data_IF_938342729047
#
_entry.id   IF_938342729047
#
_cell.length_a   1.000
_cell.length_b   1.000
_cell.length_c   1.000
_cell.angle_alpha   90.00
_cell.angle_beta   90.00
_cell.angle_gamma   90.00
#
_symmetry.space_group_name_H-M   'P 1'
#
loop_
_entity.id
_entity.type
_entity.pdbx_description
1 polymer ?
#
# COMPACT_ATOMS: atom_id res chain seq x y z
N UNK A 1 -22.44 34.07 -27.19
CA UNK A 1 -22.83 32.08 -27.73
C UNK A 1 -23.21 31.78 -26.28
N UNK A 2 -22.36 32.03 -25.40
CA UNK A 2 -22.89 31.41 -23.37
C UNK A 2 -23.94 32.03 -22.99
N UNK A 3 -23.97 33.13 -23.23
CA UNK A 3 -25.34 34.26 -22.43
C UNK A 3 -26.65 33.63 -23.54
N UNK A 4 -26.44 33.07 -24.92
CA UNK A 4 -27.22 32.81 -24.89
C UNK A 4 -27.86 31.38 -24.42
N UNK A 5 -27.16 30.63 -23.87
CA UNK A 5 -27.25 29.07 -23.41
C UNK A 5 -27.73 29.11 -22.12
N UNK A 6 -27.90 29.91 -21.44
CA UNK A 6 -27.73 29.66 -20.44
C UNK A 6 -29.11 30.67 -19.61
N UNK A 7 -30.15 30.30 -18.72
CA UNK A 7 -31.22 30.40 -18.52
C UNK A 7 -31.63 32.06 -17.25
N UNK A 8 -30.04 32.61 -16.88
CA UNK A 8 -29.83 33.47 -16.56
C UNK A 8 -28.75 34.28 -16.95
N UNK A 9 -29.10 35.37 -18.19
CA UNK A 9 -28.12 35.86 -19.43
C UNK A 9 -27.41 36.64 -18.06
N UNK A 10 -28.28 37.72 -17.40
CA UNK A 10 -27.47 38.54 -16.27
C UNK A 10 -26.68 38.38 -15.48
N UNK A 11 -26.73 36.82 -14.79
CA UNK A 11 -25.83 36.31 -14.33
C UNK A 11 -24.47 36.00 -14.81
N UNK A 12 -24.15 35.64 -16.15
CA UNK A 12 -23.41 35.39 -16.85
C UNK A 12 -22.59 36.97 -17.75
N UNK A 13 -23.09 38.06 -17.65
CA UNK A 13 -22.68 39.35 -17.31
C UNK A 13 -21.95 40.05 -16.65
N UNK A 14 -22.41 39.48 -15.04
CA UNK A 14 -21.50 40.21 -14.09
C UNK A 14 -20.62 39.06 -13.49
N UNK A 15 -20.58 37.85 -14.19
CA UNK A 15 -19.17 37.77 -14.09
C UNK A 15 -17.63 37.59 -14.19
N UNK A 16 -16.93 37.37 -12.99
CA UNK A 16 -15.52 37.93 -13.04
C UNK A 16 -14.98 37.43 -14.20
N UNK A 17 -15.26 36.39 -14.82
CA UNK A 17 -14.52 35.83 -16.44
C UNK A 17 -14.98 36.96 -17.63
N UNK A 18 -16.35 37.16 -17.69
CA UNK A 18 -17.05 38.27 -18.62
C UNK A 18 -16.38 39.34 -18.14
N UNK A 19 -16.35 40.34 -16.58
CA UNK A 19 -15.36 41.37 -16.91
C UNK A 19 -14.15 41.67 -17.31
N UNK A 20 -13.26 40.09 -17.16
CA UNK A 20 -11.96 40.37 -17.68
C UNK A 20 -12.19 40.27 -19.23
N UNK A 21 -13.28 39.88 -19.71
CA UNK A 21 -13.05 39.47 -21.43
C UNK A 21 -13.77 40.91 -21.89
N UNK A 22 -14.41 41.54 -21.12
CA UNK A 22 -15.14 42.72 -21.64
C UNK A 22 -13.98 43.96 -21.68
N UNK A 23 -13.31 43.84 -20.09
CA UNK A 23 -11.96 44.88 -20.28
C UNK A 23 -11.01 44.75 -21.42
N UNK A 24 -10.50 43.50 -22.00
CA UNK A 24 -9.19 42.86 -23.07
C UNK A 24 -9.99 43.37 -24.46
N UNK A 25 -11.32 43.10 -24.08
CA UNK A 25 -12.02 42.74 -26.43
C UNK A 25 -12.57 44.50 -26.18
N UNK A 26 -13.30 45.34 -25.67
CA UNK A 26 -14.07 46.42 -25.97
C UNK A 26 -12.81 47.55 -26.16
N UNK A 27 -11.84 47.12 -25.50
CA UNK A 27 -10.80 48.25 -25.95
C UNK A 27 -9.79 47.91 -27.19
N UNK A 28 -9.52 46.20 -27.24
CA UNK A 28 -9.47 45.74 -28.22
C UNK A 28 -10.32 46.26 -30.06
N UNK A 29 -11.38 46.08 -29.85
CA UNK A 29 -12.58 46.46 -30.74
C UNK A 29 -12.90 47.89 -31.02
N UNK A 30 -12.64 48.52 -29.97
CA UNK A 30 -12.24 50.09 -30.39
C UNK A 30 -10.95 50.70 -31.02
N UNK A 31 -9.97 50.03 -30.25
CA UNK A 31 -8.69 50.32 -31.56
C UNK A 31 -8.90 50.25 -32.50
N UNK A 32 -9.34 49.27 -33.01
CA UNK A 32 -9.95 49.18 -34.78
C UNK A 32 -10.76 50.63 -35.59
N UNK A 33 -11.37 51.25 -35.03
CA UNK A 33 -12.38 52.31 -35.11
C UNK A 33 -11.73 53.83 -35.27
N UNK A 34 -10.39 53.70 -34.35
CA UNK A 34 -10.08 55.16 -34.30
C UNK A 34 -8.63 55.29 -34.70
N UNK A 35 -8.79 56.30 -35.51
CA UNK A 35 -7.29 56.88 -36.49
C UNK A 35 -6.08 57.10 -34.73
N UNK A 36 -5.17 56.25 -35.21
CA UNK A 36 -4.17 56.45 -34.22
C UNK A 36 -4.42 54.99 -32.89
N UNK A 37 -5.28 54.60 -32.94
CA UNK A 37 -5.65 53.37 -32.35
C UNK A 37 -4.98 52.13 -31.91
N UNK A 38 -3.88 52.29 -32.80
CA UNK A 38 -2.59 51.27 -32.36
C UNK A 38 -1.79 51.66 -30.70
N UNK A 39 -1.84 52.57 -30.86
CA UNK A 39 -1.12 53.01 -29.02
C UNK A 39 -1.95 52.99 -28.01
N UNK A 40 -3.47 52.21 -28.21
CA UNK A 40 -4.50 51.98 -26.78
C UNK A 40 -3.78 51.24 -26.09
N UNK A 41 -2.80 50.86 -25.11
CA UNK A 41 -2.47 49.85 -24.23
C UNK A 41 -4.06 49.27 -23.88
N UNK A 42 -4.20 47.54 -24.28
CA UNK A 42 -4.84 46.57 -24.11
C UNK A 42 -4.27 45.78 -22.92
N UNK A 43 -4.75 45.20 -22.10
CA UNK A 43 -4.05 44.86 -20.57
C UNK A 43 -4.58 43.49 -20.62
N UNK A 44 -4.00 42.86 -22.00
CA UNK A 44 -4.19 41.61 -22.28
C UNK A 44 -3.36 39.98 -21.08
N UNK A 45 -2.22 41.11 -20.44
CA UNK A 45 -2.12 40.28 -18.72
C UNK A 45 -3.49 39.39 -18.46
N UNK A 46 -4.45 40.45 -17.95
CA UNK A 46 -5.09 39.90 -17.44
C UNK A 46 -6.33 38.87 -17.74
N UNK A 47 -5.82 38.46 -19.15
CA UNK A 47 -6.44 37.41 -19.66
C UNK A 47 -5.66 35.87 -18.96
N UNK A 48 -4.79 35.98 -18.64
CA UNK A 48 -4.29 34.76 -17.42
C UNK A 48 -4.75 34.24 -16.62
N UNK A 49 -6.03 35.66 -15.67
CA UNK A 49 -6.87 35.03 -15.08
C UNK A 49 -7.79 33.72 -15.49
N UNK A 50 -8.16 34.10 -16.55
CA UNK A 50 -9.15 33.37 -17.62
C UNK A 50 -8.62 31.85 -17.29
N UNK A 51 -7.37 31.58 -17.97
CA UNK A 51 -6.45 30.33 -17.82
C UNK A 51 -7.08 29.48 -16.83
N UNK A 52 -6.96 30.20 -15.56
CA UNK A 52 -7.24 29.41 -14.08
C UNK A 52 -8.21 28.74 -14.16
N UNK A 53 -9.59 29.41 -14.68
CA UNK A 53 -10.83 29.07 -15.08
C UNK A 53 -11.06 27.85 -15.77
N UNK A 54 -10.23 27.45 -16.98
CA UNK A 54 -10.03 26.80 -18.09
C UNK A 54 -9.18 25.79 -18.08
N UNK A 55 -8.20 25.73 -16.53
CA UNK A 55 -7.72 25.03 -15.92
C UNK A 55 -8.48 23.69 -14.76
N UNK A 56 -9.50 24.81 -14.19
CA UNK A 56 -10.03 24.25 -13.58
C UNK A 56 -11.55 23.48 -14.05
N UNK A 57 -11.69 24.02 -15.00
CA UNK A 57 -12.98 23.36 -15.93
C UNK A 57 -12.04 22.21 -16.86
N UNK A 58 -11.38 22.18 -17.38
CA UNK A 58 -10.72 21.01 -18.14
C UNK A 58 -10.34 19.86 -17.28
N UNK A 59 -9.59 20.12 -15.94
CA UNK A 59 -9.64 18.80 -15.18
C UNK A 59 -11.01 18.08 -14.38
N UNK A 60 -11.73 19.25 -14.89
CA UNK A 60 -13.42 18.76 -13.98
C UNK A 60 -14.12 18.08 -15.26
N UNK A 61 -13.94 18.09 -16.48
CA UNK A 61 -14.19 17.42 -18.07
C UNK A 61 -13.38 16.31 -17.96
N UNK A 62 -11.92 16.15 -17.63
CA UNK A 62 -11.23 15.28 -17.48
C UNK A 62 -11.78 14.11 -16.13
N UNK A 63 -12.54 14.60 -15.29
CA UNK A 63 -12.75 13.95 -14.16
C UNK A 63 -14.18 13.45 -14.53
N UNK A 64 -15.22 13.98 -15.31
CA UNK A 64 -16.58 13.61 -15.47
C UNK A 64 -16.61 12.35 -16.50
N UNK A 65 -15.81 12.52 -17.81
CA UNK A 65 -15.76 11.80 -19.24
C UNK A 65 -14.78 10.31 -18.60
N UNK A 66 -14.21 10.10 -17.73
CA UNK A 66 -14.33 8.80 -17.86
C UNK A 66 -12.97 8.37 -18.39
N UNK A 67 -11.92 9.83 -18.71
CA UNK A 67 -11.17 9.24 -20.46
C UNK A 67 -10.19 9.15 -19.85
N UNK A 68 -10.01 8.55 -18.54
CA UNK A 68 -8.81 7.63 -18.09
C UNK A 68 -9.07 6.40 -16.90
N UNK A 69 -8.97 5.32 -17.59
CA UNK A 69 -8.76 4.28 -16.11
C UNK A 69 -8.02 4.64 -14.82
N UNK A 70 -7.31 5.74 -14.46
CA UNK A 70 -6.67 5.96 -13.85
C UNK A 70 -7.46 7.56 -12.72
N UNK A 71 -7.50 7.21 -11.51
CA UNK A 71 -8.52 8.68 -11.17
C UNK A 71 -7.20 9.63 -10.91
N UNK A 72 -7.38 10.82 -11.50
CA UNK A 72 -6.20 11.57 -11.15
C UNK A 72 -6.00 11.67 -9.82
N UNK A 73 -4.74 11.47 -9.80
CA UNK A 73 -4.05 11.72 -8.17
C UNK A 73 -4.68 13.38 -7.56
N UNK A 74 -5.49 12.70 -6.30
CA UNK A 74 -6.16 14.77 -5.92
C UNK A 74 -4.66 15.52 -5.56
N UNK A 75 -3.32 14.77 -5.02
CA UNK A 75 -2.34 15.84 -5.02
C UNK A 75 -1.82 16.43 -6.19
N UNK A 76 -1.94 15.30 -7.19
CA UNK A 76 -1.35 15.94 -8.31
C UNK A 76 -2.36 17.19 -8.82
N UNK A 77 -3.17 17.04 -8.94
CA UNK A 77 -4.44 18.11 -8.99
C UNK A 77 -4.19 19.38 -8.40
N UNK A 78 -3.67 19.22 -6.46
CA UNK A 78 -3.53 20.28 -5.51
C UNK A 78 -2.48 21.35 -5.98
N UNK A 79 -1.31 20.50 -6.44
CA UNK A 79 -0.12 20.97 -6.51
C UNK A 79 -0.39 21.84 -8.36
N UNK A 80 -0.82 21.03 -9.10
CA UNK A 80 -1.27 21.52 -10.77
C UNK A 80 -2.16 23.41 -10.09
N UNK A 81 -2.99 23.07 -9.54
CA UNK A 81 -3.83 24.23 -9.13
C UNK A 81 -2.99 25.45 -8.55
N UNK A 82 -2.36 25.12 -7.64
CA UNK A 82 -1.18 25.82 -6.62
C UNK A 82 -0.29 26.01 -7.60
N UNK A 83 0.83 25.39 -8.64
CA UNK A 83 1.32 26.12 -9.48
C UNK A 83 0.68 27.32 -10.52
N UNK A 84 -0.29 26.70 -10.85
CA UNK A 84 -0.84 27.85 -12.18
C UNK A 84 -1.18 28.78 -11.71
N UNK A 85 -1.68 29.43 -10.31
CA UNK A 85 -2.05 30.54 -9.88
C UNK A 85 -0.73 31.20 -9.03
N UNK A 86 -0.10 30.64 -8.87
CA UNK A 86 1.24 30.88 -8.58
C UNK A 86 2.20 31.83 -9.66
N UNK A 87 2.25 30.88 -11.33
CA UNK A 87 2.47 31.38 -12.01
C UNK A 87 1.55 33.03 -12.50
N UNK A 88 0.04 32.57 -12.61
CA UNK A 88 -1.00 33.64 -12.72
C UNK A 88 -0.42 34.62 -11.85
N UNK A 89 -0.71 34.65 -10.53
CA UNK A 89 -0.32 36.01 -9.76
C UNK A 89 1.50 36.61 -10.29
N UNK A 90 2.05 36.42 -9.96
CA UNK A 90 3.28 36.70 -10.31
C UNK A 90 3.42 37.12 -12.23
N UNK A 91 2.56 36.48 -13.03
CA UNK A 91 2.63 37.36 -14.39
C UNK A 91 1.64 38.79 -14.26
N UNK A 92 0.31 38.66 -13.79
CA UNK A 92 -0.57 39.84 -13.40
C UNK A 92 0.35 40.96 -12.54
N UNK A 93 0.84 40.00 -11.76
CA UNK A 93 1.91 41.73 -10.61
C UNK A 93 2.93 42.07 -11.62
N UNK A 94 4.07 41.50 -11.90
CA UNK A 94 4.97 41.48 -13.56
C UNK A 94 4.67 42.70 -14.06
N UNK A 95 3.47 42.24 -14.95
CA UNK A 95 2.93 43.08 -16.31
C UNK A 95 1.96 44.35 -15.65
N UNK A 96 1.78 44.19 -14.25
CA UNK A 96 0.84 45.97 -13.88
C UNK A 96 2.13 46.36 -13.37
N UNK A 97 3.05 46.01 -12.67
CA UNK A 97 3.78 46.75 -12.14
C UNK A 97 4.84 47.77 -13.02
N UNK A 98 5.01 46.46 -13.99
CA UNK A 98 6.23 47.19 -15.39
C UNK A 98 4.84 48.52 -15.82
N UNK A 99 3.79 48.15 -16.18
CA UNK A 99 2.94 48.92 -16.56
C UNK A 99 3.18 50.53 -16.05
N UNK A 100 2.53 50.07 -14.80
CA UNK A 100 2.91 51.32 -13.67
C UNK A 100 4.12 52.47 -13.54
N UNK A 101 5.22 51.90 -13.99
CA UNK A 101 6.67 52.30 -13.47
C UNK A 101 6.87 53.05 -14.84
N UNK A 102 5.98 51.90 -16.16
CA UNK A 102 6.94 53.07 -17.82
C UNK A 102 5.79 53.94 -18.41
N UNK A 103 4.46 53.95 -17.25
CA UNK A 103 3.49 54.81 -17.61
C UNK A 103 3.62 55.82 -17.00
N UNK A 104 3.83 56.14 -15.83
CA UNK A 104 4.06 57.04 -14.97
C UNK A 104 5.10 57.49 -14.34
N UNK A 105 6.07 56.83 -14.41
CA UNK A 105 7.69 56.84 -13.52
C UNK A 105 8.54 57.01 -14.32
N UNK A 106 9.70 57.47 -14.29
CA UNK A 106 11.10 57.31 -15.38
C UNK A 106 12.03 56.39 -15.41
N UNK A 107 11.65 55.15 -14.43
CA UNK A 107 12.46 54.25 -14.52
C UNK A 107 11.92 52.67 -15.55
N UNK A 108 12.21 52.89 -16.69
CA UNK A 108 11.96 51.72 -17.30
C UNK A 108 12.55 49.95 -16.95
N UNK A 109 12.11 49.73 -15.94
CA UNK A 109 11.90 48.36 -15.95
C UNK A 109 12.10 46.79 -17.28
N UNK A 110 12.88 46.18 -17.20
CA UNK A 110 12.57 45.17 -18.32
C UNK A 110 11.78 44.23 -17.52
N UNK A 111 11.43 43.09 -18.20
CA UNK A 111 10.31 42.10 -17.96
C UNK A 111 11.13 41.21 -17.26
N UNK A 112 12.42 40.76 -17.12
CA UNK A 112 13.02 40.08 -16.52
C UNK A 112 13.54 40.72 -14.92
N UNK A 113 13.58 42.15 -15.02
CA UNK A 113 13.75 43.04 -13.36
C UNK A 113 12.62 43.05 -12.81
N UNK A 114 11.65 43.23 -13.80
CA UNK A 114 10.01 42.93 -12.68
C UNK A 114 9.96 41.48 -12.12
N UNK A 115 10.57 40.48 -12.82
CA UNK A 115 10.47 39.14 -12.23
C UNK A 115 10.91 39.27 -10.66
N UNK A 116 11.31 40.24 -10.25
CA UNK A 116 11.85 40.59 -8.52
C UNK A 116 11.03 40.57 -8.02
N UNK A 117 9.47 41.02 -8.26
CA UNK A 117 8.73 41.06 -7.82
C UNK A 117 8.14 39.34 -6.66
N UNK A 118 8.65 38.05 -7.41
CA UNK A 118 8.78 37.24 -7.18
C UNK A 118 9.43 37.27 -5.49
N UNK A 119 10.39 38.16 -5.21
CA UNK A 119 10.56 38.43 -3.76
C UNK A 119 10.19 38.75 -2.82
N UNK A 120 9.06 39.62 -3.63
CA UNK A 120 8.01 40.64 -2.87
C UNK A 120 7.08 39.28 -2.30
N UNK A 121 6.81 38.51 -3.29
CA UNK A 121 5.58 37.45 -2.99
C UNK A 121 6.16 36.30 -2.13
N UNK A 122 7.55 36.07 -2.07
CA UNK A 122 7.92 35.56 -1.04
C UNK A 122 8.55 35.94 0.48
N UNK A 123 8.13 37.26 0.42
CA UNK A 123 8.28 37.98 1.86
C UNK A 123 9.54 38.54 2.03
N UNK A 124 10.63 38.16 1.40
CA UNK A 124 12.01 38.41 1.61
C UNK A 124 11.88 39.79 1.16
N UNK A 125 11.72 40.71 0.32
CA UNK A 125 11.98 41.41 0.46
C UNK A 125 13.39 42.63 0.68
N UNK A 126 14.32 42.49 -0.06
CA UNK A 126 15.51 42.41 -0.41
C UNK A 126 15.34 44.06 -0.54
N UNK A 127 14.73 44.74 -1.44
CA UNK A 127 14.31 46.22 -1.63
C UNK A 127 15.34 46.79 -3.00
N UNK A 128 16.16 45.65 -4.13
CA UNK A 128 16.83 46.36 -4.30
C UNK A 128 16.01 47.01 -5.78
N UNK A 129 14.08 46.39 -5.94
CA UNK A 129 13.64 47.14 -6.78
C UNK A 129 12.41 47.59 -5.94
N UNK A 130 11.68 48.75 -6.27
CA UNK A 130 11.14 49.78 -5.70
C UNK A 130 9.95 50.18 -5.87
N UNK A 131 8.44 50.36 -5.80
CA UNK A 131 7.66 51.16 -6.24
C UNK A 131 7.89 52.50 -6.18
N UNK A 132 8.28 53.34 -7.68
CA UNK A 132 8.58 54.94 -7.37
C UNK A 132 7.13 55.48 -7.62
N UNK A 133 6.09 55.05 -8.59
CA UNK A 133 5.51 55.89 -8.52
C UNK A 133 3.79 55.55 -7.89
N UNK A 134 2.89 56.21 -7.57
CA UNK A 134 1.62 56.15 -6.78
C UNK A 134 0.93 54.88 -7.02
N UNK A 135 1.12 54.88 -8.41
CA UNK A 135 0.16 53.64 -8.91
C UNK A 135 0.69 51.83 -8.93
N UNK A 136 1.62 51.96 -9.12
CA UNK A 136 2.91 50.70 -8.37
C UNK A 136 2.47 50.30 -6.87
N UNK A 137 2.83 51.73 -6.18
CA UNK A 137 2.59 50.97 -4.84
C UNK A 137 1.04 50.72 -4.81
N UNK A 138 0.25 50.89 -5.09
CA UNK A 138 -1.42 50.61 -5.35
C UNK A 138 -1.36 48.96 -5.56
N UNK A 139 -0.55 48.59 -7.34
CA UNK A 139 -0.68 47.46 -7.35
C UNK A 139 0.51 46.43 -6.49
N UNK A 140 0.96 47.26 -6.07
CA UNK A 140 2.35 46.06 -5.28
C UNK A 140 1.35 45.48 -3.92
N UNK A 141 0.61 47.33 -2.98
CA UNK A 141 -0.38 46.78 -2.07
C UNK A 141 -1.62 45.43 -2.40
N UNK A 142 -2.18 45.49 -3.32
CA UNK A 142 -2.82 44.71 -3.58
C UNK A 142 -2.53 43.43 -4.23
N UNK A 143 -1.39 43.48 -4.53
CA UNK A 143 -0.95 41.85 -5.17
C UNK A 143 -0.53 41.20 -3.51
N UNK A 144 0.31 41.93 -2.81
CA UNK A 144 0.44 41.33 -1.49
C UNK A 144 -0.63 40.69 -1.04
N UNK A 145 -1.62 41.55 -0.49
CA UNK A 145 -3.28 41.45 0.09
C UNK A 145 -3.76 40.15 -0.88
N UNK A 146 -3.72 39.66 -2.15
CA UNK A 146 -4.20 38.92 -2.94
C UNK A 146 -3.74 37.91 -2.38
N UNK A 147 -1.72 37.80 -2.61
CA UNK A 147 -1.27 36.49 -2.15
C UNK A 147 -1.76 35.56 -1.07
N UNK A 148 -1.04 36.90 0.27
CA UNK A 148 -1.66 36.51 1.35
C UNK A 148 -3.31 35.55 2.10
N UNK A 149 -4.25 35.84 0.90
CA UNK A 149 -5.27 35.45 0.77
C UNK A 149 -5.13 34.41 0.57
N UNK A 150 -4.60 33.96 -0.81
CA UNK A 150 -4.98 33.18 -1.58
C UNK A 150 -4.00 31.91 -1.09
N UNK A 151 -2.74 32.15 -1.31
CA UNK A 151 -1.40 31.32 -1.31
C UNK A 151 -1.35 29.97 -0.33
N UNK A 152 -1.58 30.78 1.24
CA UNK A 152 -1.54 30.08 2.49
C UNK A 152 -2.67 29.00 2.34
N UNK A 153 -3.92 28.96 2.15
CA UNK A 153 -4.84 27.91 1.67
C UNK A 153 -4.51 26.88 0.74
N UNK A 154 -3.81 27.48 -0.42
CA UNK A 154 -3.64 26.34 -1.56
C UNK A 154 -2.20 25.43 -0.98
N UNK A 155 -1.79 26.32 -0.20
CA UNK A 155 -0.24 25.50 0.55
C UNK A 155 -0.52 24.55 1.33
N UNK A 156 -1.75 25.20 2.32
CA UNK A 156 -2.24 24.30 3.59
C UNK A 156 -2.87 22.73 2.60
N UNK A 157 -3.97 23.50 1.42
CA UNK A 157 -4.66 21.90 1.41
C UNK A 157 -3.77 20.77 0.33
N UNK A 158 -2.54 21.39 -0.02
CA UNK A 158 -1.41 20.35 -0.78
C UNK A 158 -0.89 19.88 0.50
N UNK A 159 -0.09 20.39 1.05
CA UNK A 159 0.10 19.77 2.42
C UNK A 159 -0.40 18.75 3.53
N UNK A 160 -1.58 19.59 3.65
CA UNK A 160 -2.45 18.58 4.15
C UNK A 160 -2.69 17.06 3.33
N UNK A 161 -2.84 16.96 1.65
CA UNK A 161 -3.19 16.04 0.91
C UNK A 161 -1.55 14.95 1.13
N UNK A 162 -0.80 15.73 0.98
CA UNK A 162 0.63 15.06 1.37
C UNK A 162 1.16 14.24 3.05
N UNK A 163 -0.15 15.21 3.91
CA UNK A 163 0.21 14.45 4.87
C UNK A 163 -0.73 13.18 5.33
N UNK A 164 -1.59 13.19 4.33
CA UNK A 164 -2.78 12.04 4.45
C UNK A 164 -2.07 10.83 3.63
N UNK A 165 -1.64 11.37 3.03
CA UNK A 165 -0.68 10.26 1.86
C UNK A 165 0.03 9.57 3.03
N UNK A 166 1.47 10.43 3.48
CA UNK A 166 1.88 9.84 3.98
C UNK A 166 1.37 9.38 5.37
N UNK A 167 0.60 9.47 5.78
CA UNK A 167 -0.22 9.19 7.04
C UNK A 167 -1.09 7.75 7.20
N UNK A 168 -0.79 6.89 5.84
CA UNK A 168 -1.20 5.85 5.22
C UNK A 168 -2.40 6.07 4.29
N UNK A 169 -2.55 6.99 3.85
CA UNK A 169 -3.71 7.08 2.36
C UNK A 169 -2.81 6.80 1.55
N UNK A 170 -1.63 6.09 1.26
CA UNK A 170 -0.88 5.61 0.07
C UNK A 170 -1.69 4.63 -1.14
N UNK A 171 -0.53 4.49 -1.72
CA UNK A 171 -1.27 3.23 -3.12
C UNK A 171 -0.24 2.36 -3.14
N UNK A 172 -0.36 1.10 -3.18
CA UNK A 172 0.02 0.26 -4.02
C UNK A 172 0.19 0.12 -4.78
N UNK A 173 1.40 0.30 -5.18
CA UNK A 173 1.93 0.98 -7.02
C UNK A 173 2.25 -0.50 -7.73
N UNK A 174 1.94 -0.23 -9.15
CA UNK A 174 1.73 -1.36 -10.41
C UNK A 174 3.05 -1.87 -10.18
N UNK A 175 3.85 -2.48 -9.78
CA UNK A 175 4.90 -3.49 -9.59
C UNK A 175 4.51 -4.75 -10.12
N UNK A 176 5.22 -5.27 -10.71
CA UNK A 176 5.23 -6.99 -11.08
C UNK A 176 5.26 -7.44 -9.96
N UNK A 177 5.70 -7.09 -8.59
CA UNK A 177 6.47 -7.59 -7.84
C UNK A 177 5.43 -8.49 -6.53
N UNK A 178 5.16 -9.44 -6.26
CA UNK A 178 4.05 -10.15 -5.57
C UNK A 178 3.70 -9.30 -4.19
N UNK A 179 2.50 -9.49 -3.73
CA UNK A 179 2.46 -9.06 -2.32
C UNK A 179 1.17 -9.81 -1.86
N UNK A 180 1.67 -9.86 -0.70
CA UNK A 180 0.38 -10.20 0.63
C UNK A 180 0.21 -9.13 1.40
N UNK A 181 -1.64 -9.15 1.43
CA UNK A 181 -2.74 -7.97 1.80
C UNK A 181 -2.75 -8.37 3.34
N UNK A 182 -2.63 -7.73 4.16
CA UNK A 182 -3.17 -8.56 5.52
C UNK A 182 -4.08 -7.15 6.42
N UNK A 183 -4.39 -7.81 6.81
CA UNK A 183 -6.46 -6.81 7.01
C UNK A 183 -6.21 -7.01 8.48
N UNK A 184 -6.21 -5.88 9.88
CA UNK A 184 -6.61 -6.28 10.80
C UNK A 184 -6.19 -4.84 11.55
N UNK A 185 -6.52 -4.98 13.20
CA UNK A 185 -5.36 -3.90 13.90
C UNK A 185 -4.55 -4.60 14.42
N UNK A 186 -3.01 -3.96 14.24
CA UNK A 186 -2.05 -4.51 14.38
C UNK A 186 -1.05 -3.66 15.39
N UNK A 187 -0.33 -4.45 16.29
CA UNK A 187 0.82 -3.45 17.38
C UNK A 187 1.74 -3.76 16.21
N UNK A 188 2.83 -2.79 17.01
CA UNK A 188 4.31 -3.21 16.11
C UNK A 188 5.05 -3.70 16.58
N UNK A 189 4.67 -4.57 17.57
CA UNK A 189 5.54 -6.20 17.96
C UNK A 189 4.59 -7.41 17.16
N UNK A 190 3.19 -6.92 17.06
CA UNK A 190 2.80 -8.05 16.15
C UNK A 190 3.04 -7.94 14.66
N UNK A 191 2.98 -6.89 13.85
CA UNK A 191 3.92 -6.60 12.48
C UNK A 191 5.06 -7.05 12.73
N UNK A 192 5.89 -7.05 13.53
CA UNK A 192 7.51 -7.64 13.19
C UNK A 192 7.59 -8.82 13.13
N UNK A 193 6.52 -9.89 14.13
CA UNK A 193 6.79 -10.86 14.17
C UNK A 193 6.12 -11.71 13.20
N UNK A 194 5.01 -10.84 12.38
CA UNK A 194 4.25 -11.33 11.02
C UNK A 194 5.60 -10.84 10.14
N UNK A 195 6.29 -10.01 10.00
CA UNK A 195 7.35 -9.95 8.94
C UNK A 195 8.60 -10.42 9.01
N UNK A 196 8.96 -10.85 10.34
CA UNK A 196 9.96 -12.14 10.55
C UNK A 196 9.42 -13.12 9.79
N UNK A 197 8.12 -13.77 10.52
CA UNK A 197 7.43 -14.94 9.90
C UNK A 197 7.52 -15.24 7.93
N UNK A 198 7.50 -14.04 7.73
CA UNK A 198 7.00 -13.92 6.21
C UNK A 198 8.60 -13.63 5.07
N UNK A 199 9.31 -12.79 5.87
CA UNK A 199 10.28 -12.24 5.11
C UNK A 199 11.70 -12.62 4.96
N UNK A 200 11.74 -13.85 6.72
CA UNK A 200 13.23 -13.63 7.28
C UNK A 200 13.54 -15.33 6.90
N UNK A 201 13.04 -16.49 6.26
CA UNK A 201 12.31 -17.55 5.93
C UNK A 201 14.11 -17.67 4.64
N UNK A 202 14.80 -18.99 4.87
CA UNK A 202 15.49 -19.35 4.06
C UNK A 202 15.07 -19.02 2.55
N UNK A 203 13.68 -19.69 2.65
CA UNK A 203 13.34 -19.60 1.25
C UNK A 203 12.15 -18.41 0.49
N UNK A 204 12.35 -17.63 1.73
CA UNK A 204 11.63 -16.43 1.25
C UNK A 204 11.73 -15.90 -0.30
N UNK A 205 10.47 -15.55 -0.95
CA UNK A 205 10.83 -15.03 -2.00
C UNK A 205 11.46 -13.63 -1.96
N UNK A 206 12.50 -13.70 -2.80
CA UNK A 206 12.98 -12.59 -2.42
C UNK A 206 12.46 -10.90 -2.62
N UNK A 207 11.62 -10.90 -3.47
CA UNK A 207 10.66 -10.07 -4.23
C UNK A 207 9.15 -10.29 -3.32
N UNK A 208 8.65 -10.29 -2.33
CA UNK A 208 7.23 -10.24 -2.14
C UNK A 208 7.46 -9.11 -0.91
N UNK A 209 6.61 -8.54 -0.83
CA UNK A 209 5.85 -7.34 -0.36
C UNK A 209 4.80 -7.61 0.40
N UNK A 210 4.79 -6.93 1.71
CA UNK A 210 3.91 -6.95 2.54
C UNK A 210 2.94 -5.77 2.98
N UNK A 211 2.10 -5.66 2.39
CA UNK A 211 0.71 -4.86 2.68
C UNK A 211 0.15 -4.81 3.94
N UNK A 212 0.06 -4.17 5.13
CA UNK A 212 -0.97 -4.03 6.05
C UNK A 212 -1.94 -2.54 5.84
N UNK A 213 -3.57 -3.13 6.16
CA UNK A 213 -4.48 -2.56 6.05
C UNK A 213 -5.54 -2.37 7.52
N UNK A 214 -4.63 -1.46 7.86
CA UNK A 214 -6.04 -1.10 9.26
C UNK A 214 -7.20 -0.25 8.95
N UNK A 215 -8.24 -0.36 9.43
CA UNK A 215 -9.18 1.33 9.21
C UNK A 215 -8.73 2.41 9.87
N UNK A 216 -7.97 2.15 11.16
CA UNK A 216 -7.59 3.08 12.28
C UNK A 216 -5.99 3.54 11.82
N UNK A 217 -6.34 4.97 11.79
CA UNK A 217 -4.58 5.62 11.19
C UNK A 217 -3.06 4.68 11.69
N UNK A 218 -2.67 4.08 11.06
CA UNK A 218 -1.13 3.98 11.89
C UNK A 218 -0.64 4.62 12.83
N UNK A 219 -0.11 4.20 14.29
CA UNK A 219 0.52 4.64 15.62
C UNK A 219 1.94 5.02 14.80
N UNK A 220 2.44 6.29 15.01
CA UNK A 220 3.73 6.80 14.97
C UNK A 220 4.45 5.68 15.37
N UNK A 221 4.87 4.76 16.25
CA UNK A 221 5.69 3.60 16.36
C UNK A 221 5.96 3.00 14.95
N UNK A 222 4.70 2.61 14.54
CA UNK A 222 4.18 1.55 12.82
C UNK A 222 4.84 2.43 12.26
N UNK A 223 4.50 3.15 11.64
CA UNK A 223 5.28 4.12 11.12
C UNK A 223 6.54 4.15 11.01
N UNK A 224 7.29 4.62 11.78
CA UNK A 224 8.22 4.78 12.04
C UNK A 224 9.06 2.92 12.05
N UNK A 225 8.82 1.96 12.38
CA UNK A 225 8.86 1.04 11.92
C UNK A 225 8.87 0.49 10.26
N UNK A 226 7.82 1.12 9.61
CA UNK A 226 7.80 0.70 7.88
C UNK A 226 9.02 1.43 7.35
N UNK A 227 9.62 3.04 8.00
CA UNK A 227 10.54 3.86 7.50
C UNK A 227 11.74 3.39 7.89
N UNK A 228 12.36 2.56 8.78
CA UNK A 228 13.86 2.12 9.76
C UNK A 228 13.66 0.77 9.42
N UNK A 229 12.38 -0.30 9.06
CA UNK A 229 12.51 -1.74 8.73
C UNK A 229 13.94 -1.87 8.01
N UNK A 230 14.55 -2.92 8.27
CA UNK A 230 15.68 -3.43 8.07
C UNK A 230 14.84 -3.95 6.32
N UNK A 231 13.66 -4.36 6.34
CA UNK A 231 12.88 -4.47 4.86
C UNK A 231 12.75 -3.95 4.07
N UNK A 232 13.07 -2.35 4.42
CA UNK A 232 13.05 -1.08 3.30
C UNK A 232 11.44 -1.06 2.78
N UNK A 233 11.66 -1.21 1.55
CA UNK A 233 10.50 -0.89 0.85
C UNK A 233 9.61 -1.69 0.87
N UNK A 234 9.95 -3.18 0.79
CA UNK A 234 9.09 -3.29 0.87
C UNK A 234 7.69 -4.30 1.96
N UNK A 235 7.93 -2.91 2.77
CA UNK A 235 6.17 -3.04 3.82
C UNK A 235 5.56 -1.65 3.67
N UNK A 236 4.18 -1.86 3.57
CA UNK A 236 4.04 -0.65 3.32
C UNK A 236 2.35 -0.82 4.19
N UNK A 237 2.13 0.08 5.02
CA UNK A 237 0.95 0.41 5.84
C UNK A 237 0.00 1.36 5.60
N UNK A 238 -1.22 0.93 5.40
CA UNK A 238 -2.40 1.98 4.89
C UNK A 238 -3.28 2.23 5.58
N UNK A 239 -4.04 2.99 5.43
CA UNK A 239 -5.68 3.25 6.34
C UNK A 239 -6.50 3.25 5.76
N UNK A 240 -7.71 2.38 5.74
CA UNK A 240 -8.80 2.23 5.21
C UNK A 240 -9.41 0.87 5.17
N UNK A 241 -10.81 0.85 5.42
CA UNK A 241 -12.06 0.26 5.24
C UNK A 241 -11.95 -0.90 4.12
N UNK A 242 -11.66 -2.07 4.19
CA UNK A 242 -12.47 -3.23 3.32
C UNK A 242 -13.50 -3.10 2.71
N UNK A 243 -14.54 -2.44 3.56
CA UNK A 243 -15.92 -2.18 2.76
C UNK A 243 -15.48 -0.91 1.95
N UNK A 244 -15.11 -0.40 1.42
CA UNK A 244 -14.94 0.56 0.70
C UNK A 244 -14.20 0.35 -0.39
N UNK A 245 -14.53 0.76 -1.90
CA UNK A 245 -14.48 -0.26 -3.23
C UNK A 245 -13.10 0.70 -3.50
N UNK A 246 -13.08 1.73 -2.88
CA UNK A 246 -12.02 2.62 -3.57
C UNK A 246 -10.73 2.50 -2.29
N UNK A 247 -10.86 2.14 -1.11
CA UNK A 247 -9.73 1.31 -0.49
C UNK A 247 -9.03 -0.03 -1.38
N UNK A 248 -10.21 -0.80 -1.98
CA UNK A 248 -9.86 -2.07 -2.21
C UNK A 248 -8.83 -1.83 -3.55
N UNK A 249 -9.40 -1.10 -4.48
CA UNK A 249 -8.70 -0.44 -5.24
C UNK A 249 -7.40 0.25 -5.30
N UNK A 250 -6.97 0.63 -4.24
CA UNK A 250 -6.47 1.59 -3.59
C UNK A 250 -5.00 0.05 -3.05
N UNK A 251 -5.26 -0.23 -2.43
CA UNK A 251 -4.24 -1.77 -2.03
C UNK A 251 -4.19 -2.71 -3.37
N UNK A 252 -5.06 -3.00 -4.38
CA UNK A 252 -4.95 -4.02 -5.10
C UNK A 252 -4.95 -5.15 -5.18
N UNK A 253 -6.48 -5.48 -4.01
CA UNK A 253 -6.56 -6.62 -3.53
C UNK A 253 -6.73 -7.77 -4.42
N UNK A 254 -7.13 -7.29 -6.00
CA UNK A 254 -7.35 -8.34 -7.09
C UNK A 254 -5.88 -9.10 -7.50
N UNK A 255 -5.14 -8.15 -7.19
CA UNK A 255 -3.39 -8.63 -7.72
C UNK A 255 -2.65 -9.27 -7.00
N UNK A 256 -3.33 -9.43 -5.12
CA UNK A 256 -2.63 -9.96 -3.87
C UNK A 256 -2.31 -11.48 -4.01
N UNK A 257 -1.14 -11.74 -3.77
CA UNK A 257 -0.74 -13.55 -4.12
C UNK A 257 -1.96 -14.19 -3.03
N UNK A 258 -1.65 -13.66 -1.62
CA UNK A 258 -2.80 -14.58 -0.84
C UNK A 258 -3.21 -12.57 0.32
N UNK A 259 -4.54 -13.06 1.20
CA UNK A 259 -4.95 -11.99 1.98
C UNK A 259 -5.19 -12.71 3.16
N UNK A 260 -4.82 -12.05 4.19
CA UNK A 260 -4.97 -12.66 5.40
C UNK A 260 -5.95 -11.46 6.36
N UNK A 261 -7.01 -12.08 7.15
CA UNK A 261 -7.71 -11.81 7.98
C UNK A 261 -7.39 -11.76 9.04
N UNK A 262 -7.14 -11.18 10.07
CA UNK A 262 -6.36 -11.05 11.23
C UNK A 262 -7.70 -10.05 12.60
N UNK A 263 -8.19 -10.90 13.25
CA UNK A 263 -8.94 -10.59 14.26
C UNK A 263 -7.91 -10.13 15.42
N UNK A 264 -9.02 -8.33 15.90
CA UNK A 264 -7.64 -8.08 17.11
C UNK A 264 -8.12 -8.75 18.65
N UNK A 265 -6.98 -9.82 19.21
CA UNK A 265 -7.08 -9.98 20.28
C UNK A 265 -7.75 -9.48 21.78
N UNK A 266 -7.15 -8.16 21.43
CA UNK A 266 -7.08 -7.03 22.68
C UNK A 266 -8.58 -6.99 22.88
N UNK A 267 -9.39 -6.96 21.51
CA UNK A 267 -10.83 -6.25 21.46
C UNK A 267 -11.18 -6.72 22.54
N UNK A 268 -11.95 -5.37 23.05
CA UNK A 268 -13.06 -5.36 24.15
C UNK A 268 -14.48 -6.44 24.19
N UNK A 269 -14.76 -6.50 23.22
CA UNK A 269 -15.73 -7.93 22.30
C UNK A 269 -15.19 -8.56 21.46
N UNK A 270 -14.83 -9.57 21.66
CA UNK A 270 -14.35 -10.52 21.18
C UNK A 270 -15.09 -11.17 19.95
N UNK A 271 -16.47 -11.24 20.84
CA UNK A 271 -17.52 -12.02 19.67
C UNK A 271 -17.92 -10.82 18.67
N UNK A 272 -17.93 -9.59 18.84
CA UNK A 272 -18.24 -8.42 18.22
C UNK A 272 -16.92 -8.18 17.32
N UNK A 273 -15.57 -8.36 17.05
CA UNK A 273 -14.35 -8.67 16.72
C UNK A 273 -14.61 -9.54 15.00
N UNK A 274 -14.45 -10.98 15.73
CA UNK A 274 -14.84 -11.94 14.91
C UNK A 274 -15.86 -11.62 13.86
N UNK A 275 -17.46 -10.81 13.98
CA UNK A 275 -18.47 -10.62 12.66
C UNK A 275 -17.65 -9.49 12.50
N UNK A 276 -16.99 -8.54 12.70
CA UNK A 276 -16.05 -7.42 12.26
C UNK A 276 -15.63 -8.25 11.01
N UNK A 277 -14.90 -9.33 11.41
CA UNK A 277 -13.54 -9.90 10.48
C UNK A 277 -14.44 -10.59 9.19
N UNK A 278 -15.86 -11.11 9.63
CA UNK A 278 -16.09 -12.11 8.81
C UNK A 278 -16.94 -11.22 7.71
N UNK A 279 -17.70 -9.63 7.98
CA UNK A 279 -18.17 -8.90 7.28
C UNK A 279 -16.50 -8.09 6.76
N UNK A 280 -15.58 -8.18 7.22
CA UNK A 280 -14.51 -7.75 6.64
C UNK A 280 -13.65 -8.86 4.98
N UNK A 281 -13.89 -10.26 5.43
CA UNK A 281 -13.35 -11.62 4.79
C UNK A 281 -14.84 -11.83 3.48
N UNK A 282 -16.08 -11.26 4.10
CA UNK A 282 -16.88 -11.76 2.75
C UNK A 282 -17.00 -10.49 1.84
N UNK A 283 -16.12 -9.22 2.00
CA UNK A 283 -16.00 -7.76 1.37
C UNK A 283 -14.95 -8.16 0.41
N UNK A 284 -14.17 -8.37 0.94
CA UNK A 284 -12.19 -9.18 -0.14
C UNK A 284 -12.80 -10.02 -0.76
N UNK A 285 -13.80 -11.03 -0.43
CA UNK A 285 -14.37 -12.43 -1.59
C UNK A 285 -15.10 -12.09 -2.17
N UNK A 286 -16.01 -11.18 -1.94
CA UNK A 286 -17.17 -10.33 -3.26
C UNK A 286 -15.92 -10.01 -4.23
N UNK A 287 -15.03 -8.97 -3.90
CA UNK A 287 -14.13 -8.17 -5.08
C UNK A 287 -13.30 -8.96 -5.56
N UNK A 288 -12.42 -10.16 -5.22
CA UNK A 288 -11.52 -10.49 -5.23
C UNK A 288 -11.62 -11.83 -5.85
N UNK A 289 -13.17 -12.60 -6.14
CA UNK A 289 -13.76 -14.01 -6.34
C UNK A 289 -12.82 -14.41 -7.94
N UNK A 290 -13.41 -12.95 -8.62
CA UNK A 290 -13.07 -12.97 -10.25
C UNK A 290 -11.52 -14.02 -10.45
N UNK A 291 -10.68 -13.25 -9.54
CA UNK A 291 -9.52 -13.40 -9.69
C UNK A 291 -8.71 -14.77 -8.61
N UNK A 292 -9.52 -15.31 -8.23
CA UNK A 292 -9.17 -16.73 -7.48
C UNK A 292 -8.05 -16.41 -6.51
N UNK A 293 -8.29 -14.63 -5.83
CA UNK A 293 -7.17 -14.59 -5.06
C UNK A 293 -7.32 -15.70 -3.44
N UNK A 294 -6.56 -16.22 -3.06
CA UNK A 294 -6.87 -16.95 -1.57
C UNK A 294 -6.76 -16.36 -0.29
N UNK A 295 -7.77 -16.82 0.59
CA UNK A 295 -8.30 -15.77 1.41
C UNK A 295 -7.91 -16.63 3.19
N UNK A 296 -7.37 -16.21 3.80
CA UNK A 296 -6.70 -16.82 4.82
C UNK A 296 -7.64 -16.06 5.91
N UNK A 297 -8.18 -16.55 6.66
CA UNK A 297 -8.57 -15.76 8.33
C UNK A 297 -8.22 -16.28 9.52
N UNK A 298 -7.87 -15.73 10.31
CA UNK A 298 -7.86 -16.03 12.22
C UNK A 298 -8.15 -15.25 12.73
N UNK A 299 -9.22 -16.25 13.39
CA UNK A 299 -10.28 -15.78 14.05
C UNK A 299 -10.62 -16.15 15.70
N UNK A 300 -11.09 -15.46 16.54
CA UNK A 300 -11.11 -16.27 18.18
C UNK A 300 -11.81 -16.73 18.29
N UNK A 301 -12.68 -17.29 18.18
CA UNK A 301 -13.70 -18.54 18.27
C UNK A 301 -14.17 -19.14 17.49
N UNK A 302 -14.56 -20.55 17.52
CA UNK A 302 -15.16 -21.46 16.54
C UNK A 302 -16.46 -20.81 15.81
N UNK A 303 -17.38 -20.54 16.86
CA UNK A 303 -18.83 -20.79 16.75
C UNK A 303 -18.80 -19.47 15.45
N UNK A 304 -17.99 -18.15 15.27
CA UNK A 304 -17.80 -17.48 14.35
C UNK A 304 -17.35 -18.02 13.09
N UNK A 305 -16.71 -18.58 13.18
CA UNK A 305 -15.88 -19.45 11.71
C UNK A 305 -16.73 -20.36 10.95
N UNK A 306 -18.10 -20.37 11.28
CA UNK A 306 -19.32 -21.77 10.70
C UNK A 306 -19.72 -20.47 9.24
N UNK A 307 -19.56 -19.06 9.30
CA UNK A 307 -19.75 -18.03 8.72
C UNK A 307 -18.68 -17.72 7.33
N UNK A 308 -17.43 -18.22 7.93
CA UNK A 308 -16.19 -18.00 7.08
C UNK A 308 -15.71 -18.89 5.84
N UNK A 309 -16.78 -20.09 5.61
CA UNK A 309 -16.22 -20.77 4.81
C UNK A 309 -15.71 -21.00 3.76
N UNK A 310 -16.31 -19.48 3.21
CA UNK A 310 -15.29 -19.14 1.84
C UNK A 310 -13.90 -18.78 1.57
N UNK A 311 -13.50 -18.28 2.79
CA UNK A 311 -12.08 -18.57 3.12
C UNK A 311 -11.16 -20.02 2.69
N UNK A 312 -9.69 -19.93 2.83
CA UNK A 312 -9.09 -21.12 1.97
C UNK A 312 -8.97 -21.97 3.60
N UNK A 313 -8.32 -21.21 4.36
CA UNK A 313 -8.47 -21.75 6.02
C UNK A 313 -8.48 -20.93 7.21
N UNK A 314 -8.97 -21.54 7.94
CA UNK A 314 -9.84 -21.01 9.12
C UNK A 314 -9.01 -21.28 10.39
N UNK A 315 -7.90 -20.03 10.87
CA UNK A 315 -7.74 -20.74 12.33
C UNK A 315 -8.36 -19.98 13.26
N UNK A 316 -8.51 -20.79 14.19
CA UNK A 316 -9.39 -20.33 15.65
C UNK A 316 -8.35 -19.95 16.71
N UNK A 317 -8.00 -19.02 17.07
CA UNK A 317 -6.80 -18.99 18.35
C UNK A 317 -7.05 -20.20 19.10
N UNK A 318 -8.45 -19.34 20.30
CA UNK A 318 -9.06 -19.89 20.95
C UNK A 318 -9.21 -21.30 21.42
N UNK A 319 -9.09 -22.14 20.18
CA UNK A 319 -9.58 -23.28 20.25
C UNK A 319 -8.26 -23.90 20.08
N UNK A 320 -7.83 -23.59 19.04
CA UNK A 320 -5.89 -23.71 18.88
C UNK A 320 -4.94 -24.47 20.48
N UNK A 321 -5.58 -22.75 21.13
CA UNK A 321 -4.97 -22.97 22.93
C UNK A 321 -5.22 -23.57 23.42
N UNK A 322 -6.91 -23.76 23.65
CA UNK A 322 -7.22 -25.10 24.61
C UNK A 322 -6.83 -26.61 24.00
N UNK A 323 -6.43 -26.83 22.84
CA UNK A 323 -5.81 -27.93 22.35
C UNK A 323 -4.59 -28.23 22.40
N UNK A 324 -3.71 -27.04 22.76
CA UNK A 324 -2.58 -27.27 22.89
C UNK A 324 -2.21 -27.71 24.55
N UNK A 325 -3.20 -26.60 25.29
CA UNK A 325 -3.07 -27.09 27.03
C UNK A 325 -3.65 -28.40 27.42
N UNK A 326 -4.61 -29.12 26.69
CA UNK A 326 -5.46 -30.71 26.64
C UNK A 326 -4.01 -31.79 26.41
N UNK A 327 -3.43 -31.09 25.70
CA UNK A 327 -2.54 -32.45 24.85
C UNK A 327 -1.33 -32.35 25.95
N UNK A 328 -1.13 -30.97 26.38
CA UNK A 328 -0.27 -31.07 27.56
C UNK A 328 -0.53 -31.60 28.75
N UNK A 329 -1.59 -31.89 28.72
CA UNK A 329 -2.62 -32.67 29.96
C UNK A 329 -2.13 -34.36 29.92
N UNK A 330 -2.21 -34.23 28.19
CA UNK A 330 -1.67 -35.99 28.25
C UNK A 330 -0.21 -36.12 27.75
N UNK A 331 0.37 -35.62 27.65
CA UNK A 331 2.01 -35.43 27.34
C UNK A 331 2.19 -34.08 27.60
N UNK A 332 3.24 -34.17 28.88
CA UNK A 332 3.87 -33.09 29.54
C UNK A 332 5.02 -32.49 28.54
N UNK A 333 4.83 -31.29 28.30
CA UNK A 333 5.87 -30.30 27.49
C UNK A 333 5.37 -30.81 26.04
N UNK A 334 4.38 -31.21 25.28
CA UNK A 334 3.96 -31.47 23.81
C UNK A 334 3.60 -30.15 23.46
N UNK A 335 3.09 -29.06 24.33
CA UNK A 335 2.88 -27.51 23.55
C UNK A 335 4.40 -27.26 23.28
N UNK A 336 5.24 -27.09 23.78
CA UNK A 336 6.43 -26.40 23.51
C UNK A 336 7.32 -27.17 22.19
N UNK A 337 7.10 -28.43 21.99
CA UNK A 337 7.17 -29.30 20.81
C UNK A 337 6.65 -28.79 19.73
N UNK A 338 5.18 -28.79 19.65
CA UNK A 338 4.21 -28.23 18.73
C UNK A 338 4.44 -26.81 18.79
N UNK A 339 4.94 -25.80 19.54
CA UNK A 339 5.26 -24.75 19.00
C UNK A 339 6.46 -24.36 18.75
N UNK A 340 7.56 -24.65 19.13
CA UNK A 340 9.09 -25.19 18.05
C UNK A 340 8.66 -25.25 16.59
N UNK A 341 8.11 -26.34 16.41
CA UNK A 341 8.00 -27.15 15.02
C UNK A 341 7.20 -26.30 14.05
N UNK A 342 6.78 -25.29 14.68
CA UNK A 342 5.76 -23.78 13.99
C UNK A 342 6.49 -22.73 14.18
N UNK A 343 7.28 -22.36 14.28
CA UNK A 343 8.43 -21.46 14.60
C UNK A 343 9.59 -21.83 14.06
N UNK A 344 10.63 -20.84 13.05
CA UNK A 344 11.48 -20.86 12.35
C UNK A 344 12.69 -20.01 13.70
N UNK A 345 13.60 -21.01 13.90
CA UNK A 345 14.85 -20.63 14.75
C UNK A 345 16.09 -21.03 14.16
N UNK A 346 16.85 -20.04 14.13
CA UNK A 346 18.29 -20.25 13.76
C UNK A 346 19.50 -20.44 15.29
N UNK A 347 20.08 -21.61 14.92
CA UNK A 347 20.77 -21.92 15.92
C UNK A 347 21.62 -20.96 16.77
N UNK A 348 22.05 -21.06 18.37
CA UNK A 348 22.72 -19.88 18.73
C UNK A 348 24.06 -20.30 18.75
N UNK A 349 25.17 -19.35 19.14
CA UNK A 349 26.96 -20.08 18.81
C UNK A 349 27.34 -20.46 20.40
N UNK A 350 26.59 -19.32 20.87
CA UNK A 350 26.87 -19.96 22.54
C UNK A 350 26.00 -20.33 23.65
N UNK A 351 25.96 -21.12 24.60
CA UNK A 351 25.10 -21.62 25.85
C UNK A 351 25.87 -21.17 26.62
N UNK A 352 25.21 -20.97 27.71
CA UNK A 352 25.27 -21.12 29.06
C UNK A 352 25.58 -22.25 29.73
N UNK A 353 24.91 -23.23 29.53
CA UNK A 353 24.49 -24.63 30.19
C UNK A 353 24.53 -25.59 29.05
N UNK A 354 24.54 -27.19 29.01
CA UNK A 354 24.57 -28.27 27.99
C UNK A 354 23.18 -28.54 27.88
N UNK A 355 22.46 -28.36 28.58
CA UNK A 355 20.75 -28.71 27.84
C UNK A 355 20.39 -27.54 26.97
N UNK A 356 21.18 -26.46 26.83
CA UNK A 356 20.34 -25.16 25.70
C UNK A 356 20.79 -25.79 24.60
N UNK A 357 22.13 -26.10 24.58
CA UNK A 357 22.35 -26.62 23.22
C UNK A 357 21.59 -27.99 22.95
N UNK A 358 21.34 -28.81 23.65
CA UNK A 358 20.69 -29.84 22.81
C UNK A 358 19.02 -29.42 23.12
N UNK A 359 18.21 -28.11 23.84
CA UNK A 359 16.94 -27.88 23.50
C UNK A 359 17.35 -27.70 21.90
N UNK A 360 18.40 -26.84 21.70
CA UNK A 360 18.13 -25.66 20.49
C UNK A 360 18.25 -26.48 19.42
N UNK A 361 19.14 -27.50 19.32
CA UNK A 361 19.21 -28.38 18.48
C UNK A 361 17.81 -28.73 17.90
N UNK A 362 17.00 -29.45 18.99
CA UNK A 362 15.78 -29.89 18.76
C UNK A 362 14.44 -28.72 18.57
N UNK A 363 15.00 -27.78 18.73
CA UNK A 363 14.00 -26.27 18.98
C UNK A 363 14.30 -25.95 17.10
N UNK A 364 15.20 -25.83 16.21
CA UNK A 364 15.53 -25.73 15.14
C UNK A 364 14.75 -26.48 13.72
N UNK A 365 14.33 -27.40 14.44
CA UNK A 365 13.52 -28.84 13.57
C UNK A 365 12.10 -27.88 13.32
N UNK A 366 11.84 -28.04 11.97
CA UNK A 366 10.67 -27.08 11.56
C UNK A 366 10.08 -28.62 10.56
N UNK A 367 8.71 -28.36 9.89
CA UNK A 367 7.92 -29.39 9.27
C UNK A 367 7.60 -29.11 7.50
N UNK A 368 8.16 -30.42 7.16
CA UNK A 368 8.14 -29.90 5.28
C UNK A 368 7.38 -31.04 4.83
N UNK A 369 6.37 -30.58 3.61
CA UNK A 369 6.10 -31.34 2.83
C UNK A 369 6.72 -31.20 1.26
N UNK A 370 6.62 -32.50 1.15
CA UNK A 370 7.18 -32.87 -0.07
C UNK A 370 6.67 -34.02 -0.79
N UNK A 371 7.19 -34.40 -2.19
CA UNK A 371 7.00 -35.40 -3.02
C UNK A 371 7.54 -36.71 -2.50
N UNK A 372 7.48 -37.78 -2.38
CA UNK A 372 8.25 -38.68 -1.90
C UNK A 372 9.31 -38.95 -3.12
N UNK A 373 10.27 -39.08 -2.64
CA UNK A 373 11.71 -39.89 -3.29
C UNK A 373 11.05 -40.66 -4.02
N UNK A 374 11.57 -40.58 -5.05
CA UNK A 374 11.60 -42.10 -5.96
C UNK A 374 11.96 -43.57 -5.13
N UNK A 375 12.54 -43.49 -3.99
CA UNK A 375 13.44 -44.45 -3.19
C UNK A 375 12.42 -44.55 -1.89
N UNK A 376 11.42 -44.05 -1.89
CA UNK A 376 10.36 -44.32 -0.63
C UNK A 376 8.95 -44.69 -1.55
N UNK A 377 8.97 -44.76 -2.63
CA UNK A 377 7.24 -44.92 -3.39
C UNK A 377 7.30 -46.61 -3.89
N UNK A 378 6.38 -46.31 -2.90
CA UNK A 378 6.10 -48.61 -3.11
C UNK A 378 6.75 -48.98 -2.36
N UNK A 379 7.17 -48.59 -1.00
CA UNK A 379 7.65 -49.28 0.38
C UNK A 379 6.92 -49.23 1.25
N UNK A 380 6.77 -50.09 2.46
CA UNK A 380 5.74 -49.64 3.70
C UNK A 380 5.81 -48.67 4.46
N UNK A 381 5.32 -47.58 4.85
CA UNK A 381 5.18 -46.48 5.54
C UNK A 381 6.68 -46.71 6.53
N UNK A 382 6.38 -47.66 7.46
CA UNK A 382 7.16 -47.73 8.19
C UNK A 382 8.61 -48.29 8.20
N UNK A 383 8.88 -49.15 7.00
CA UNK A 383 10.21 -49.23 6.58
C UNK A 383 10.95 -48.38 5.85
N UNK A 384 9.91 -47.11 4.91
CA UNK A 384 10.68 -45.73 4.66
C UNK A 384 11.24 -44.83 6.37
N UNK A 385 9.92 -44.83 6.94
CA UNK A 385 10.33 -44.03 8.36
C UNK A 385 11.49 -44.62 8.31
N UNK A 386 12.02 -45.51 8.66
CA UNK A 386 13.28 -46.31 9.24
C UNK A 386 14.44 -45.89 8.31
N UNK A 387 14.19 -46.27 7.16
CA UNK A 387 15.06 -45.85 6.27
C UNK A 387 15.63 -44.27 5.93
N UNK A 388 14.75 -43.53 6.32
CA UNK A 388 15.17 -41.91 6.09
C UNK A 388 15.66 -41.99 7.19
N UNK A 389 15.02 -41.90 8.48
CA UNK A 389 16.13 -41.66 9.55
C UNK A 389 17.38 -42.25 9.98
N UNK A 390 17.58 -43.73 9.70
CA UNK A 390 18.79 -43.81 9.32
C UNK A 390 20.00 -43.72 8.35
N UNK A 391 19.62 -42.65 7.05
CA UNK A 391 20.37 -42.36 6.19
C UNK A 391 20.73 -40.97 6.51
N UNK A 392 19.81 -40.55 6.93
CA UNK A 392 19.50 -38.57 7.04
C UNK A 392 19.31 -38.03 8.12
N UNK A 393 19.15 -39.08 9.39
CA UNK A 393 18.54 -38.38 10.63
C UNK A 393 16.96 -37.72 10.25
N UNK A 394 16.21 -37.66 9.51
CA UNK A 394 15.28 -36.81 9.22
C UNK A 394 13.81 -38.06 9.91
N UNK A 395 12.78 -37.28 9.98
CA UNK A 395 11.95 -38.08 10.75
C UNK A 395 10.61 -38.10 9.78
N UNK A 396 10.26 -38.98 9.14
CA UNK A 396 8.91 -39.17 8.50
C UNK A 396 7.63 -39.51 9.33
N UNK A 397 6.61 -38.42 9.44
CA UNK A 397 5.86 -38.81 10.63
C UNK A 397 4.50 -38.92 9.86
N UNK A 398 4.52 -38.41 9.39
CA UNK A 398 2.93 -38.88 8.18
C UNK A 398 2.62 -38.48 6.99
N UNK A 399 1.76 -39.15 6.23
CA UNK A 399 1.63 -38.82 4.94
C UNK A 399 0.17 -38.42 4.07
N UNK A 400 0.06 -37.24 3.19
CA UNK A 400 -0.71 -36.30 2.50
C UNK A 400 -1.10 -37.44 1.68
N UNK A 401 -2.75 -38.20 1.26
CA UNK A 401 -2.87 -38.82 0.61
C UNK A 401 -3.86 -38.43 -0.09
N UNK A 402 -4.37 -38.66 -1.67
CA UNK A 402 -5.88 -38.35 -1.99
C UNK A 402 -6.58 -39.21 -1.64
N UNK A 403 -7.31 -38.41 -1.87
CA UNK A 403 -8.78 -39.57 -1.10
C UNK A 403 -9.43 -40.13 -2.39
N UNK A 404 -10.22 -40.79 -2.18
CA UNK A 404 -11.41 -41.32 -3.40
C UNK A 404 -12.55 -40.35 -3.73
N UNK A 405 -12.81 -39.25 -3.19
CA UNK A 405 -13.14 -37.81 -3.23
C UNK A 405 -12.52 -37.30 -4.02
N UNK A 406 -12.99 -36.54 -5.22
CA UNK A 406 -12.21 -35.51 -5.51
C UNK A 406 -11.44 -34.52 -5.10
N UNK A 407 -10.51 -34.25 -5.65
CA UNK A 407 -9.68 -33.02 -4.77
C UNK A 407 -9.80 -32.57 -3.28
N UNK A 408 -10.11 -33.78 -2.82
CA UNK A 408 -10.08 -33.57 -1.04
C UNK A 408 -8.69 -34.73 -0.96
N UNK A 409 -7.86 -34.32 0.35
CA UNK A 409 -6.63 -34.87 0.96
C UNK A 409 -6.83 -35.00 2.20
N UNK A 410 -6.40 -36.09 2.34
CA UNK A 410 -5.95 -36.52 3.92
C UNK A 410 -4.94 -36.73 4.50
N UNK A 411 -4.72 -35.97 5.61
CA UNK A 411 -3.23 -36.16 6.60
C UNK A 411 -3.21 -37.45 7.51
N UNK A 412 -2.47 -38.81 7.01
CA UNK A 412 -2.80 -39.92 7.73
C UNK A 412 -1.63 -39.95 8.57
N UNK A 413 -1.68 -39.93 10.06
CA UNK A 413 -0.49 -39.45 10.64
C UNK A 413 0.19 -40.73 11.20
N UNK A 414 1.13 -41.40 11.10
CA UNK A 414 1.71 -42.70 11.30
C UNK A 414 0.67 -44.16 10.70
N UNK A 415 0.64 -43.97 9.13
CA UNK A 415 -0.37 -44.78 9.31
C UNK A 415 0.05 -46.56 9.29
N UNK A 416 1.55 -46.44 9.52
CA UNK A 416 2.39 -47.79 9.97
C UNK A 416 2.19 -48.73 8.95
N UNK A 417 2.66 -49.62 9.12
CA UNK A 417 3.09 -50.85 7.91
C UNK A 417 2.49 -51.23 7.05
N UNK A 418 0.93 -50.61 6.61
CA UNK A 418 0.35 -51.83 6.07
C UNK A 418 0.11 -50.21 4.90
N UNK A 419 0.51 -49.40 4.96
CA UNK A 419 0.15 -48.03 3.86
C UNK A 419 1.44 -48.33 3.43
N UNK A 420 0.99 -48.57 1.41
CA UNK A 420 2.33 -48.15 0.64
C UNK A 420 2.21 -46.76 0.50
N UNK A 421 3.68 -46.48 0.19
CA UNK A 421 4.12 -44.89 -0.58
C UNK A 421 3.42 -45.14 -1.88
N UNK A 422 2.96 -43.91 -2.33
CA UNK A 422 2.24 -44.19 -3.88
C UNK A 422 3.17 -42.49 -4.31
N UNK A 423 3.37 -42.52 -5.35
CA UNK A 423 3.87 -41.08 -6.12
C UNK A 423 2.82 -40.16 -5.81
N UNK A 424 2.04 -40.10 -6.28
CA UNK A 424 0.88 -39.22 -5.69
C UNK A 424 0.77 -38.94 -4.22
N UNK A 425 1.45 -39.01 -3.19
CA UNK A 425 1.52 -38.82 -1.74
C UNK A 425 2.15 -37.57 -1.47
N UNK A 426 1.95 -36.78 -0.90
CA UNK A 426 2.87 -35.77 -0.11
C UNK A 426 3.41 -36.22 1.53
N UNK A 427 4.57 -36.76 1.20
CA UNK A 427 5.42 -37.16 2.76
C UNK A 427 5.30 -36.20 3.23
N UNK A 428 5.61 -35.54 4.68
CA UNK A 428 5.28 -34.79 5.75
C UNK A 428 6.40 -35.58 6.61
N UNK A 429 7.99 -34.51 6.94
CA UNK A 429 8.82 -34.50 7.42
C UNK A 429 9.00 -33.31 8.45
N UNK A 430 9.93 -33.53 9.49
CA UNK A 430 10.14 -33.05 10.68
C UNK A 430 11.93 -33.14 10.56
N UNK A 431 12.35 -32.08 9.87
CA UNK A 431 13.83 -31.57 9.77
C UNK A 431 14.25 -30.34 9.86
N UNK A 432 15.67 -30.04 10.09
CA UNK A 432 15.99 -29.04 10.55
C UNK A 432 15.92 -27.87 9.44
N UNK A 433 16.31 -28.55 7.73
CA UNK A 433 16.34 -27.91 6.64
C UNK A 433 15.86 -28.12 5.77
N UNK A 434 15.26 -27.28 4.58
CA UNK A 434 15.19 -27.82 3.12
C UNK A 434 16.05 -28.94 2.84
N UNK A 435 17.11 -28.57 2.95
CA UNK A 435 18.33 -29.09 2.24
C UNK A 435 18.21 -30.52 2.77
N UNK A 436 18.16 -31.17 3.80
CA UNK A 436 18.05 -32.47 3.99
C UNK A 436 17.00 -33.14 3.62
N UNK A 437 15.64 -32.95 3.07
CA UNK A 437 14.69 -33.14 2.47
C UNK A 437 15.28 -33.38 0.75
N UNK A 438 15.94 -32.07 0.52
CA UNK A 438 16.49 -32.18 -0.78
C UNK A 438 17.70 -33.58 -0.92
N UNK A 439 18.25 -34.04 -0.01
CA UNK A 439 19.05 -35.22 0.00
C UNK A 439 18.43 -36.09 -0.06
N UNK A 440 17.15 -36.47 0.93
CA UNK A 440 16.42 -37.86 0.38
C UNK A 440 16.32 -37.97 -0.96
N UNK A 441 16.56 -37.12 -1.54
CA UNK A 441 15.99 -37.84 -2.93
C UNK A 441 17.31 -38.04 -4.07
N UNK A 442 18.00 -38.16 -3.32
CA UNK A 442 19.29 -38.76 -3.14
C UNK A 442 20.18 -39.71 -2.83
N UNK A 443 19.14 -40.11 -2.02
CA UNK A 443 19.71 -41.63 -1.67
C UNK A 443 19.32 -42.71 -2.38
N UNK A 444 19.21 -42.36 -3.53
CA UNK A 444 19.23 -43.88 -4.53
C UNK A 444 20.32 -43.65 -5.54
N UNK A 445 20.98 -43.09 -5.58
CA UNK A 445 21.91 -43.08 -6.55
C UNK A 445 23.54 -43.31 -6.09
N UNK A 446 23.48 -44.00 -5.01
CA UNK A 446 25.03 -44.59 -4.60
C UNK A 446 24.99 -45.89 -4.51
N UNK A 447 23.65 -46.91 -4.18
CA UNK A 447 23.23 -48.19 -4.20
C UNK A 447 23.58 -48.97 -5.86
N UNK A 448 23.70 -48.01 -7.20
CA UNK A 448 23.49 -49.00 -8.44
C UNK A 448 25.09 -48.67 -8.86
N UNK A 449 26.25 -48.09 -8.43
CA UNK A 449 27.26 -48.17 -8.84
C UNK A 449 28.04 -48.74 -7.81
N UNK A 450 27.65 -49.86 -6.81
CA UNK A 450 28.97 -50.74 -5.97
C UNK A 450 28.26 -52.23 -6.44
N UNK A 451 27.45 -52.35 -7.66
CA UNK A 451 27.54 -53.67 -8.10
C UNK A 451 28.09 -53.87 -9.39
N UNK A 452 29.55 -53.73 -9.81
CA UNK A 452 30.41 -54.00 -11.02
C UNK A 452 31.62 -54.66 -10.40
#
# INVERSE_FOLDING_TARGET
>A
MRVFMTVHPLSVLVSFRSFIELTTTIPFVISNFIEHGQYLYVPYFLRSWVLLLRVKSAMKIKVNLQMTDKPMDALKVKLIRLVVTLIVLLYNGMSAFQYCEVTFGDINYTILESLLIMVTLSTVGYGDITPHTEGSRIVMMLLIGISLAVLPGLIADALNTLRKRRDGGGYVSKGDMPFILIVGTFTPEQANDILDGFLNRENAEIHLNVVFLDINKPSEELKLMERNSMWGHRVHILNGSVLNESTLHRVRARYAEAIFTISDQHANDPGKEDERNTVRLWSLYCYTVVHNVPIYTYNLYPSTAIYQKMAKEIICVREFKQYLLAMNCRCRGASTLLTNLLHQRQPMNRYDEPWQAQYDDGSCNEIYMAVPARCLVGLTFGHAAWMVFRECQVILFAIKTLTELPDTYEVLLNPGSKYIIKDSDLCVYMAESPKEICDIENMRLAEQDSEY
#
